data_IF_107461781298
#
_entry.id   IF_107461781298
#
_cell.length_a   1.000
_cell.length_b   1.000
_cell.length_c   1.000
_cell.angle_alpha   90.00
_cell.angle_beta   90.00
_cell.angle_gamma   90.00
#
_symmetry.space_group_name_H-M   'P 1'
#
loop_
_entity.id
_entity.type
_entity.pdbx_description
1 polymer ?
#
# COMPACT_ATOMS: atom_id res chain seq x y z
N UNK A 1 2.18 -8.52 -31.61
CA UNK A 1 2.64 -8.03 -30.48
C UNK A 1 1.60 -8.72 -29.46
N UNK A 2 2.32 -8.74 -27.68
CA UNK A 2 1.42 -9.07 -26.73
C UNK A 2 0.78 -7.96 -26.00
N UNK A 3 -0.72 -9.08 -25.99
CA UNK A 3 -1.63 -8.04 -25.35
C UNK A 3 -1.76 -7.69 -23.69
N UNK A 4 -1.20 -6.25 -22.96
CA UNK A 4 -1.27 -5.65 -22.28
C UNK A 4 -2.37 -5.63 -21.44
N UNK A 5 -2.78 -6.09 -20.59
CA UNK A 5 -3.86 -5.80 -19.64
C UNK A 5 -3.35 -4.94 -18.51
N UNK A 6 -4.51 -4.03 -18.44
CA UNK A 6 -4.54 -3.14 -17.22
C UNK A 6 -5.12 -2.76 -16.18
N UNK A 7 -4.91 -3.22 -15.27
CA UNK A 7 -5.82 -3.52 -13.64
C UNK A 7 -5.55 -2.28 -12.69
N UNK A 8 -6.76 -1.49 -12.29
CA UNK A 8 -6.82 -0.03 -11.31
C UNK A 8 -7.55 -0.89 -10.21
N UNK A 9 -6.56 -0.68 -9.42
CA UNK A 9 -7.39 -0.96 -7.84
C UNK A 9 -8.35 -0.32 -7.43
N UNK A 10 -9.23 -0.74 -7.46
CA UNK A 10 -10.88 -0.17 -6.79
C UNK A 10 -10.77 -0.17 -5.33
N UNK A 11 -10.68 1.26 -4.54
CA UNK A 11 -10.01 1.66 -3.13
C UNK A 11 -11.63 1.16 -2.17
N UNK A 12 -12.72 1.30 -3.18
CA UNK A 12 -13.85 0.58 -2.65
C UNK A 12 -13.83 -0.84 -1.54
N UNK A 13 -13.04 -1.88 -2.20
CA UNK A 13 -13.00 -3.14 -1.85
C UNK A 13 -11.73 -2.90 -1.44
N UNK A 14 -10.94 -2.48 -1.40
CA UNK A 14 -9.43 -2.79 -0.76
C UNK A 14 -9.01 -1.54 0.12
N UNK A 15 -8.66 -2.02 1.27
CA UNK A 15 -7.67 -1.41 2.32
C UNK A 15 -6.12 -1.23 2.39
N UNK A 16 -5.85 -0.39 3.44
CA UNK A 16 -4.07 -0.32 3.30
C UNK A 16 -4.29 0.32 4.25
N UNK A 17 -3.45 -1.04 5.30
CA UNK A 17 -3.39 -1.07 6.62
C UNK A 17 -2.33 -0.99 7.11
N UNK A 18 -1.47 -0.90 8.23
CA UNK A 18 -0.67 -1.15 9.40
C UNK A 18 -1.02 -1.12 10.89
N UNK A 19 0.35 -1.80 11.28
CA UNK A 19 0.27 -2.76 12.70
C UNK A 19 1.36 -2.31 13.59
N UNK A 20 1.44 -1.50 14.43
CA UNK A 20 2.81 -1.13 15.18
C UNK A 20 2.70 -1.31 16.36
N UNK A 21 4.14 -2.21 17.51
CA UNK A 21 4.01 -2.46 18.60
C UNK A 21 4.29 -1.15 19.55
N UNK A 22 3.73 -0.88 20.40
CA UNK A 22 3.75 0.02 21.35
C UNK A 22 3.92 -0.63 22.86
N UNK A 23 5.45 -0.70 23.18
CA UNK A 23 5.84 -0.74 24.21
C UNK A 23 5.87 -2.92 24.65
N UNK A 24 5.33 -3.30 23.47
CA UNK A 24 5.45 -4.81 23.41
C UNK A 24 3.53 -5.43 24.27
N UNK A 25 3.30 -3.85 24.44
CA UNK A 25 1.61 -4.88 25.57
C UNK A 25 0.66 -4.09 24.48
N UNK A 26 0.52 -2.97 23.68
CA UNK A 26 -0.66 -2.76 22.59
C UNK A 26 0.26 -2.38 20.99
N UNK A 27 -0.91 -2.55 20.71
CA UNK A 27 -0.43 -2.94 19.27
C UNK A 27 -1.57 -2.14 18.08
N UNK A 28 -0.76 -0.61 18.23
CA UNK A 28 -1.55 1.30 17.14
C UNK A 28 -1.97 0.33 15.61
N UNK A 29 -3.29 0.49 15.53
CA UNK A 29 -3.82 -0.32 14.38
C UNK A 29 -4.08 1.10 13.40
N UNK A 30 -3.71 1.30 12.02
CA UNK A 30 -3.88 2.01 11.59
C UNK A 30 -4.49 2.05 10.02
N UNK A 31 -5.01 3.15 9.25
CA UNK A 31 -4.71 3.22 7.21
C UNK A 31 -4.46 4.30 6.94
N UNK A 32 -4.05 3.77 5.77
CA UNK A 32 -4.39 5.42 5.04
C UNK A 32 -5.81 5.02 3.59
N UNK A 33 -6.54 6.24 3.94
CA UNK A 33 -8.00 6.33 3.33
C UNK A 33 -7.60 6.60 1.79
N UNK A 34 -6.60 7.21 1.22
CA UNK A 34 -6.72 7.65 -0.07
C UNK A 34 -5.38 6.88 -0.69
N UNK A 35 -5.33 6.62 -1.44
CA UNK A 35 -4.90 5.82 -2.20
C UNK A 35 -5.26 5.05 -3.50
N UNK A 36 -3.72 5.13 -4.95
CA UNK A 36 -4.26 4.16 -6.06
C UNK A 36 -3.48 3.61 -6.19
N UNK A 37 -3.57 2.59 -7.40
CA UNK A 37 -2.61 1.94 -7.89
C UNK A 37 -3.26 0.88 -9.16
N UNK A 38 -2.53 0.68 -10.03
CA UNK A 38 -2.36 0.28 -11.06
C UNK A 38 -1.28 -1.00 -11.47
N UNK A 39 -1.84 -2.46 -12.24
CA UNK A 39 -1.10 -3.42 -12.30
C UNK A 39 -1.59 -3.56 -14.25
N UNK A 40 0.01 -3.46 -14.61
CA UNK A 40 -0.24 -4.24 -15.80
C UNK A 40 1.12 -5.15 -16.28
N UNK A 41 0.20 -5.68 -17.03
CA UNK A 41 1.14 -7.41 -17.10
C UNK A 41 0.21 -8.22 -18.35
N UNK A 42 1.46 -8.71 -18.93
CA UNK A 42 1.36 -9.49 -20.39
C UNK A 42 0.83 -10.67 -20.46
N UNK A 43 -0.24 -10.58 -21.03
CA UNK A 43 -0.95 -12.02 -20.72
C UNK A 43 -1.32 -12.58 -19.85
N UNK A 44 -1.82 -13.75 -18.90
CA UNK A 44 -2.68 -14.29 -17.85
C UNK A 44 -1.52 -14.37 -16.76
N UNK A 45 -0.25 -13.67 -17.29
CA UNK A 45 0.56 -13.94 -15.34
C UNK A 45 1.38 -12.70 -15.41
N UNK A 46 1.51 -12.73 -13.74
CA UNK A 46 2.07 -11.25 -12.69
C UNK A 46 3.87 -11.18 -12.96
N UNK A 47 4.36 -12.41 -14.08
CA UNK A 47 5.96 -12.55 -13.68
C UNK A 47 6.65 -11.52 -14.16
N UNK A 48 6.05 -10.58 -15.34
CA UNK A 48 6.65 -9.55 -16.04
C UNK A 48 5.87 -8.21 -15.29
N UNK A 49 4.73 -8.44 -14.29
CA UNK A 49 3.75 -7.47 -14.60
C UNK A 49 4.45 -6.10 -13.69
N UNK A 50 3.82 -4.62 -14.46
CA UNK A 50 4.45 -3.36 -13.22
C UNK A 50 3.58 -2.82 -12.30
N UNK A 51 3.95 -2.58 -11.29
CA UNK A 51 3.19 -2.72 -10.52
C UNK A 51 3.12 -0.99 -9.73
N UNK A 52 2.53 -0.24 -10.24
CA UNK A 52 2.96 1.26 -9.27
C UNK A 52 1.21 1.42 -8.51
N UNK A 53 2.04 2.19 -6.84
CA UNK A 53 1.17 2.26 -6.28
C UNK A 53 1.39 3.36 -5.43
N UNK A 54 -0.03 4.24 -5.00
CA UNK A 54 0.64 5.64 -4.24
C UNK A 54 -0.53 5.90 -3.44
N UNK A 55 -0.11 6.30 -1.87
CA UNK A 55 -1.24 7.12 -1.29
C UNK A 55 -0.57 8.35 -0.57
N UNK A 56 -1.74 8.74 -0.39
CA UNK A 56 -1.71 10.29 0.40
C UNK A 56 -1.13 10.16 2.02
N UNK A 57 -0.25 10.31 2.69
CA UNK A 57 -0.07 11.01 3.98
C UNK A 57 -1.11 11.27 4.70
N UNK A 58 -1.99 12.41 4.23
CA UNK A 58 -3.03 13.29 4.86
C UNK A 58 -4.24 11.99 5.33
N UNK A 59 -4.21 11.00 4.92
CA UNK A 59 -5.26 10.68 4.88
C UNK A 59 -5.29 9.16 5.69
N UNK A 60 -3.70 9.27 6.60
CA UNK A 60 -3.53 8.40 8.06
C UNK A 60 -4.87 8.44 8.79
N UNK A 61 -5.18 7.31 9.47
CA UNK A 61 -5.91 7.69 10.27
C UNK A 61 -5.32 6.30 11.46
N UNK A 62 -5.50 6.13 12.60
CA UNK A 62 -5.48 5.66 13.56
C UNK A 62 -6.62 5.66 14.63
N UNK A 63 -7.52 5.86 14.41
CA UNK A 63 -8.59 6.37 14.99
C UNK A 63 -8.69 7.10 16.07
N UNK A 64 -7.57 8.45 16.37
CA UNK A 64 -7.05 9.49 17.05
C UNK A 64 -6.68 10.17 16.73
N UNK A 65 -7.58 11.46 16.44
CA UNK A 65 -6.85 12.54 15.68
C UNK A 65 -5.94 13.33 15.71
N UNK A 66 -5.41 13.43 17.33
CA UNK A 66 -4.30 14.03 17.60
C UNK A 66 -2.69 13.34 17.22
N UNK A 67 -3.03 11.94 17.63
CA UNK A 67 -2.05 11.11 16.94
C UNK A 67 -1.98 11.04 15.55
N UNK A 68 -2.80 11.58 14.64
CA UNK A 68 -2.87 11.33 13.00
C UNK A 68 -2.11 12.56 12.92
N UNK A 69 -2.45 13.72 14.04
CA UNK A 69 -1.98 14.89 13.31
C UNK A 69 -0.36 14.83 14.09
N UNK A 70 0.26 14.24 14.75
CA UNK A 70 1.52 14.22 15.37
C UNK A 70 2.38 13.12 14.27
N UNK A 71 1.51 12.21 13.77
CA UNK A 71 1.89 11.52 12.41
C UNK A 71 2.29 12.22 11.30
N UNK A 72 1.41 12.93 11.13
CA UNK A 72 1.51 14.17 9.88
C UNK A 72 3.27 15.25 9.76
N UNK A 73 3.32 15.17 11.13
CA UNK A 73 3.88 16.51 11.34
C UNK A 73 5.89 15.86 10.61
N UNK A 74 6.37 16.80 10.69
CA UNK A 74 7.78 16.75 10.11
C UNK A 74 8.50 16.04 11.25
N UNK A 75 7.61 15.54 12.40
CA UNK A 75 8.92 14.59 13.09
C UNK A 75 8.63 13.05 12.66
N UNK A 76 7.19 12.69 11.71
CA UNK A 76 7.33 11.46 11.12
C UNK A 76 7.02 11.52 9.77
N UNK A 77 5.73 11.41 9.27
CA UNK A 77 5.76 11.35 7.74
C UNK A 77 5.89 12.96 7.24
N UNK A 78 6.43 14.14 7.86
CA UNK A 78 6.08 15.20 7.26
C UNK A 78 5.86 15.67 5.81
N UNK A 79 4.21 15.63 6.31
CA UNK A 79 3.00 15.16 5.26
C UNK A 79 2.89 16.47 4.57
N UNK A 80 3.18 17.97 4.66
CA UNK A 80 3.38 19.39 3.65
C UNK A 80 4.54 19.00 2.96
N UNK A 81 5.89 18.17 3.12
CA UNK A 81 7.17 18.10 2.26
C UNK A 81 6.79 17.07 1.39
N UNK A 82 6.22 15.89 1.89
CA UNK A 82 5.90 14.47 1.39
C UNK A 82 4.62 13.88 1.58
N UNK A 83 3.89 14.52 0.34
CA UNK A 83 2.02 14.15 0.95
C UNK A 83 1.93 12.86 0.39
N UNK A 84 2.35 12.36 -0.64
CA UNK A 84 2.45 11.03 -1.52
C UNK A 84 3.88 9.61 -0.50
N UNK A 85 3.11 8.40 -0.32
CA UNK A 85 3.67 7.47 0.05
C UNK A 85 3.70 6.50 -1.65
N UNK A 86 4.67 6.25 -2.35
CA UNK A 86 5.23 5.53 -3.98
C UNK A 86 5.56 4.50 -3.29
N UNK A 87 4.91 3.35 -4.45
CA UNK A 87 5.89 2.04 -4.40
C UNK A 87 6.10 1.98 -5.73
N UNK A 88 6.44 1.45 -6.25
CA UNK A 88 6.79 0.48 -7.74
C UNK A 88 7.77 -0.93 -7.98
N UNK A 89 7.16 -1.77 -8.07
CA UNK A 89 7.70 -2.69 -8.22
C UNK A 89 8.59 -2.91 -9.17
N UNK A 90 10.07 -3.93 -8.55
CA UNK A 90 11.28 -3.87 -9.20
C UNK A 90 11.10 -5.33 -9.81
N UNK A 91 10.61 -6.37 -9.25
CA UNK A 91 10.78 -7.93 -9.85
C UNK A 91 9.69 -8.77 -9.02
N UNK A 92 9.63 -9.92 -9.89
CA UNK A 92 8.47 -10.95 -9.00
C UNK A 92 8.85 -11.96 -9.07
N UNK A 93 8.69 -13.20 -7.82
CA UNK A 93 8.95 -14.21 -7.79
C UNK A 93 7.51 -15.30 -7.75
N UNK A 94 7.23 -16.05 -8.77
CA UNK A 94 6.22 -17.07 -8.18
C UNK A 94 6.49 -17.95 -7.57
N UNK A 95 5.56 -18.34 -6.44
CA UNK A 95 6.15 -19.44 -5.85
C UNK A 95 5.36 -20.40 -5.85
N UNK A 96 5.34 -21.27 -6.60
CA UNK A 96 4.15 -22.36 -6.82
C UNK A 96 4.24 -23.67 -5.22
N UNK A 97 3.21 -23.17 -4.56
CA UNK A 97 3.16 -24.22 -3.32
C UNK A 97 1.73 -25.23 -3.77
N UNK A 98 2.86 -26.86 -3.87
CA UNK A 98 2.62 -27.86 -4.07
C UNK A 98 1.39 -28.24 -2.81
N UNK A 99 0.42 -27.94 -2.54
CA UNK A 99 -0.34 -28.96 -1.54
C UNK A 99 -0.77 -30.17 -2.01
N UNK A 100 0.74 -31.41 -1.01
CA UNK A 100 0.56 -32.56 -1.32
C UNK A 100 -0.70 -32.84 -0.15
N UNK A 101 -1.73 -33.43 -0.81
CA UNK A 101 -2.66 -34.67 0.13
C UNK A 101 -2.47 -35.50 0.32
#
# INVERSE_FOLDING_TARGET
MATITKWVIDPMHSEVQFKVKHLVISTVTGSFKSFEGTAEAEGDTFENANIEFALNVDSIDTNQVQRDGHLKSAEFFDAEKYPQITFKSTSFKIKVVVIMN
#
